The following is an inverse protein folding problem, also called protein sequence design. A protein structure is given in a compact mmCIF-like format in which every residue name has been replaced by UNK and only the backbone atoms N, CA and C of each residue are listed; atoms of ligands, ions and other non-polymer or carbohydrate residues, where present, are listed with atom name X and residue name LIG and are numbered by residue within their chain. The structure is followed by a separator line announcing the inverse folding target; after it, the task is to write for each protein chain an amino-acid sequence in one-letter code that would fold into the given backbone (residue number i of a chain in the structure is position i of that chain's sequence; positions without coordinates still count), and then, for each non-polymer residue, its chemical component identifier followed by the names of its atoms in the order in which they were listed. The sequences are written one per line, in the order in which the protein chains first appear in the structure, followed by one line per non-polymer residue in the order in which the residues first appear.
data_IF_765637711413
#
_entry.id   IF_765637711413
#
_cell.length_a   1.000
_cell.length_b   1.000
_cell.length_c   1.000
_cell.angle_alpha   90.00
_cell.angle_beta   90.00
_cell.angle_gamma   90.00
#
_symmetry.space_group_name_H-M   'P 1'
#
loop_
_entity.id
_entity.type
_entity.pdbx_description
1 polymer ?
#
# COMPACT_ATOMS: atom_id res chain seq x y z
N UNK A 1 -12.97 -22.93 -0.52
CA UNK A 1 -12.13 -22.64 0.41
C UNK A 1 -13.20 -21.54 1.38
N UNK A 2 -13.75 -21.80 2.27
CA UNK A 2 -14.73 -21.02 3.02
C UNK A 2 -14.10 -20.25 3.97
N UNK A 3 -14.59 -19.10 3.43
CA UNK A 3 -13.92 -17.56 4.55
C UNK A 3 -14.26 -17.95 5.86
N UNK A 4 -13.19 -17.97 6.84
CA UNK A 4 -13.03 -17.95 7.88
C UNK A 4 -13.52 -16.63 8.50
N UNK A 5 -14.65 -16.00 8.78
CA UNK A 5 -14.96 -14.68 9.08
C UNK A 5 -15.57 -15.21 10.79
N UNK A 6 -14.00 -15.43 11.38
CA UNK A 6 -14.28 -15.90 12.92
C UNK A 6 -13.13 -14.58 13.32
N UNK A 7 -13.51 -12.86 13.03
CA UNK A 7 -13.11 -12.06 13.54
C UNK A 7 -14.07 -11.29 14.12
N UNK A 8 -15.01 -12.28 14.59
CA UNK A 8 -15.82 -11.88 15.82
C UNK A 8 -15.09 -10.81 17.10
N UNK A 9 -15.30 -9.47 17.01
CA UNK A 9 -14.43 -8.68 17.74
C UNK A 9 -15.41 -8.87 19.37
N UNK A 10 -14.75 -9.95 19.79
CA UNK A 10 -15.18 -10.26 20.93
C UNK A 10 -14.99 -9.82 22.37
N UNK A 11 -13.85 -8.48 22.17
CA UNK A 11 -13.28 -7.89 22.80
C UNK A 11 -12.51 -6.87 22.46
N UNK A 12 -13.75 -5.85 22.46
CA UNK A 12 -13.31 -4.36 21.80
C UNK A 12 -13.12 -3.57 23.43
N UNK A 13 -12.09 -2.32 22.68
CA UNK A 13 -11.22 -1.26 23.79
C UNK A 13 -12.00 -0.34 23.62
N UNK A 14 -12.59 0.07 24.70
CA UNK A 14 -13.58 1.50 24.41
C UNK A 14 -12.59 2.80 24.71
N UNK A 15 -13.04 3.69 23.75
CA UNK A 15 -12.51 4.86 24.42
C UNK A 15 -13.09 5.62 24.94
N UNK A 16 -12.49 6.03 25.86
CA UNK A 16 -12.82 7.00 26.99
C UNK A 16 -12.40 8.72 26.61
N UNK A 17 -11.62 8.84 26.05
CA UNK A 17 -11.19 10.18 25.74
C UNK A 17 -10.39 10.32 24.27
N UNK A 18 -10.59 11.50 23.64
CA UNK A 18 -9.97 11.16 22.16
C UNK A 18 -9.49 12.93 22.33
N UNK A 19 -8.31 13.21 21.15
CA UNK A 19 -7.88 14.49 21.02
C UNK A 19 -6.87 14.33 19.90
N UNK A 20 -7.30 15.18 19.10
CA UNK A 20 -6.10 15.41 17.53
C UNK A 20 -5.10 16.17 18.24
N UNK A 21 -4.16 15.69 18.47
CA UNK A 21 -2.72 15.99 18.85
C UNK A 21 -1.93 16.86 17.71
N UNK A 22 -1.97 16.46 17.32
CA UNK A 22 -1.28 16.99 16.11
C UNK A 22 -2.22 17.14 14.54
N UNK A 23 -2.36 18.21 13.73
CA UNK A 23 -2.65 17.92 12.58
C UNK A 23 -2.16 19.09 11.29
N UNK A 24 -1.69 18.32 10.42
CA UNK A 24 -0.74 18.51 9.48
C UNK A 24 -1.15 17.78 8.11
N UNK A 25 -2.52 17.88 7.34
CA UNK A 25 -3.00 16.86 6.32
C UNK A 25 -2.70 17.55 5.47
N UNK A 26 -2.29 16.63 4.54
CA UNK A 26 -2.08 15.37 4.24
C UNK A 26 -1.11 14.73 5.07
N UNK A 27 0.13 15.35 5.48
CA UNK A 27 1.34 14.37 5.59
C UNK A 27 1.14 13.54 6.87
N UNK A 28 0.75 13.99 8.27
CA UNK A 28 0.28 13.72 9.25
C UNK A 28 -1.19 14.60 10.01
N UNK A 29 -1.42 13.63 10.99
CA UNK A 29 -1.90 13.85 12.00
C UNK A 29 -2.12 12.27 12.99
N UNK A 30 -2.18 13.21 13.93
CA UNK A 30 -2.08 12.11 15.47
C UNK A 30 -2.84 12.40 16.40
N UNK A 31 -4.01 11.56 16.65
CA UNK A 31 -4.94 11.32 18.05
C UNK A 31 -3.98 10.75 18.72
N UNK A 32 -4.34 11.03 20.37
CA UNK A 32 -4.13 10.55 21.72
C UNK A 32 -5.12 10.25 22.33
N UNK A 33 -5.78 8.85 22.19
CA UNK A 33 -6.89 8.81 22.89
C UNK A 33 -6.49 7.90 24.85
N UNK A 34 -7.55 8.33 25.13
CA UNK A 34 -7.65 7.04 26.65
C UNK A 34 -8.18 6.22 26.54
N UNK A 35 -7.97 5.16 26.29
CA UNK A 35 -8.71 3.49 26.15
C UNK A 35 -8.60 2.64 27.26
N UNK A 36 -9.58 2.13 27.72
CA UNK A 36 -10.31 1.08 28.55
C UNK A 36 -10.18 -0.13 28.12
N UNK A 37 -9.54 -0.63 28.52
CA UNK A 37 -9.37 -3.01 27.73
C UNK A 37 -10.51 -3.46 28.51
N UNK A 38 -10.58 -4.97 28.16
CA UNK A 38 -11.99 -5.58 28.63
C UNK A 38 -11.78 -6.01 29.90
N UNK A 39 -10.69 -5.87 30.32
CA UNK A 39 -10.26 -6.01 32.07
C UNK A 39 -10.64 -5.37 33.00
N UNK A 40 -11.20 -4.08 32.55
CA UNK A 40 -11.14 -2.64 33.15
C UNK A 40 -9.89 -1.97 32.96
N UNK A 41 -8.52 -2.26 33.02
CA UNK A 41 -7.51 -1.52 32.87
C UNK A 41 -7.31 -0.28 31.82
N UNK A 42 -6.85 0.90 32.28
CA UNK A 42 -6.51 1.77 31.38
C UNK A 42 -5.60 2.20 31.19
N UNK A 43 -5.47 2.55 29.59
CA UNK A 43 -4.43 3.28 29.14
C UNK A 43 -5.05 4.41 28.86
N UNK A 44 -4.05 5.36 29.57
CA UNK A 44 -4.19 7.17 29.56
C UNK A 44 -3.82 7.96 28.19
N UNK A 45 -2.75 7.16 27.53
CA UNK A 45 -2.32 7.41 25.72
C UNK A 45 -1.71 6.74 25.32
N UNK A 46 -2.83 6.65 24.14
CA UNK A 46 -2.56 5.55 22.85
C UNK A 46 -2.57 6.48 21.79
N UNK A 47 -1.46 6.20 21.16
CA UNK A 47 -1.24 7.21 19.54
C UNK A 47 -1.58 6.95 19.06
N UNK A 48 -2.04 7.10 17.77
CA UNK A 48 -2.56 6.58 16.51
C UNK A 48 -2.34 7.68 15.24
N UNK A 49 -1.91 6.96 14.49
CA UNK A 49 -1.37 8.07 13.37
C UNK A 49 -2.72 7.88 12.33
N UNK A 50 -3.38 8.81 11.90
CA UNK A 50 -4.28 9.03 11.13
C UNK A 50 -4.00 9.46 9.55
N UNK A 51 -4.00 8.76 8.71
CA UNK A 51 -3.94 8.42 7.64
C UNK A 51 -4.75 8.28 6.24
N UNK A 52 -5.23 8.94 5.22
CA UNK A 52 -5.71 8.37 4.42
C UNK A 52 -5.68 7.14 3.88
N UNK A 53 -6.45 6.25 3.08
CA UNK A 53 -6.17 4.74 2.92
C UNK A 53 -5.30 4.83 1.90
N UNK A 54 -4.42 3.68 1.65
CA UNK A 54 -3.07 3.75 0.42
C UNK A 54 -3.58 2.43 -0.32
N UNK A 55 -2.82 2.65 -2.41
CA UNK A 55 -3.05 1.60 -2.66
C UNK A 55 -1.49 1.10 -3.15
N UNK A 56 -1.38 0.40 -3.87
CA UNK A 56 -0.37 -0.56 -4.77
C UNK A 56 -0.34 -1.14 -5.67
N UNK A 57 0.23 -1.09 -6.39
CA UNK A 57 -0.17 -1.80 -7.72
C UNK A 57 1.02 -2.93 -8.44
N UNK A 58 1.14 -4.22 -8.41
CA UNK A 58 1.32 -5.31 -9.06
C UNK A 58 1.18 -4.83 -10.68
N UNK A 59 1.57 -4.27 -11.56
CA UNK A 59 1.71 -3.94 -13.03
C UNK A 59 2.42 -4.64 -13.67
N UNK A 60 1.99 -5.20 -14.55
CA UNK A 60 2.38 -6.53 -15.56
C UNK A 60 2.15 -6.47 -16.78
N UNK A 61 3.08 -5.64 -17.56
CA UNK A 61 3.03 -5.68 -19.10
C UNK A 61 2.56 -6.78 -20.03
N UNK A 62 2.12 -6.58 -21.55
CA UNK A 62 1.81 -7.84 -21.96
C UNK A 62 3.14 -8.52 -22.24
N UNK A 63 4.26 -8.20 -22.40
CA UNK A 63 5.40 -8.94 -22.60
C UNK A 63 5.88 -9.49 -21.31
N UNK A 64 4.92 -9.47 -20.49
CA UNK A 64 5.31 -10.14 -19.19
C UNK A 64 6.47 -9.08 -18.23
N UNK A 65 6.84 -7.64 -18.34
CA UNK A 65 7.66 -7.05 -17.73
C UNK A 65 7.18 -6.35 -16.53
N UNK A 66 7.59 -6.21 -15.12
CA UNK A 66 6.77 -5.60 -14.08
C UNK A 66 7.12 -4.30 -14.16
N UNK A 67 6.37 -3.30 -13.78
CA UNK A 67 6.24 -1.76 -14.29
C UNK A 67 6.87 -1.35 -12.62
N UNK A 68 8.08 -1.09 -12.43
CA UNK A 68 8.75 -0.90 -11.05
C UNK A 68 9.40 0.59 -11.26
N UNK A 69 9.47 1.02 -10.17
CA UNK A 69 9.75 2.29 -9.73
C UNK A 69 11.37 2.97 -8.86
N UNK A 70 11.99 3.58 -9.17
CA UNK A 70 13.02 3.63 -7.92
C UNK A 70 13.19 5.22 -7.89
N UNK A 71 12.92 5.54 -6.44
CA UNK A 71 12.91 6.33 -5.82
C UNK A 71 13.51 6.73 -4.44
N UNK A 72 13.88 7.71 -4.26
CA UNK A 72 14.71 8.53 -3.37
C UNK A 72 13.69 8.69 -1.81
N UNK A 73 13.71 7.76 -1.35
CA UNK A 73 12.98 8.07 0.41
C UNK A 73 13.43 8.48 1.49
N UNK A 74 13.34 9.62 1.51
CA UNK A 74 14.12 10.93 2.57
C UNK A 74 14.04 9.60 4.27
N UNK A 75 13.28 9.48 4.53
CA UNK A 75 12.62 8.86 6.13
C UNK A 75 13.50 7.63 6.03
N UNK A 76 14.58 6.89 4.96
CA UNK A 76 15.17 5.99 4.80
C UNK A 76 16.55 6.23 4.35
N UNK A 77 16.78 7.30 3.69
CA UNK A 77 17.92 8.11 3.70
C UNK A 77 18.79 7.45 2.47
N UNK A 78 17.38 6.06 1.63
CA UNK A 78 18.46 5.96 0.62
C UNK A 78 17.10 5.72 -0.72
N UNK A 79 17.87 5.25 -2.03
CA UNK A 79 16.85 4.84 -3.29
C UNK A 79 16.41 3.45 -3.06
N UNK A 80 15.32 3.15 -2.85
CA UNK A 80 14.42 1.98 -3.09
C UNK A 80 13.93 1.48 -4.38
N UNK A 81 13.66 0.37 -4.24
CA UNK A 81 12.42 -0.74 -5.78
C UNK A 81 11.17 -0.27 -4.86
N UNK A 82 10.39 0.19 -5.67
CA UNK A 82 8.98 -0.17 -5.31
C UNK A 82 7.94 -0.41 -6.53
N UNK A 83 7.29 -0.62 -6.32
CA UNK A 83 5.41 -0.46 -7.03
C UNK A 83 4.87 0.65 -7.07
N UNK A 84 4.33 0.43 -8.05
CA UNK A 84 3.13 2.16 -7.86
C UNK A 84 2.68 2.24 -7.02
N UNK A 85 2.16 3.42 -6.50
CA UNK A 85 1.43 3.40 -5.27
C UNK A 85 1.41 5.06 -4.24
N UNK A 86 -0.12 5.13 -3.96
CA UNK A 86 -0.67 6.60 -3.88
C UNK A 86 -1.34 6.50 -3.05
N UNK A 87 -2.17 7.43 -2.34
CA UNK A 87 -2.89 8.00 -1.48
C UNK A 87 -4.34 7.85 -1.94
N UNK A 88 -5.25 6.94 -1.69
CA UNK A 88 -6.62 7.38 -1.73
C UNK A 88 -7.15 8.84 -1.87
N UNK A 89 -7.49 9.81 -3.15
CA UNK A 89 -8.02 10.75 -2.74
C UNK A 89 -9.99 10.38 -2.13
N UNK A 90 -10.60 11.51 -1.92
CA UNK A 90 -11.58 11.88 -1.30
C UNK A 90 -12.84 11.59 -2.14
N UNK A 91 -13.49 10.15 -1.66
CA UNK A 91 -14.77 9.88 -2.91
C UNK A 91 -14.10 8.59 -3.87
N UNK A 92 -12.60 8.66 -3.99
CA UNK A 92 -12.34 7.30 -5.18
C UNK A 92 -12.98 6.15 -4.09
N UNK A 93 -12.96 4.93 -5.19
CA UNK A 93 -12.92 3.62 -4.44
C UNK A 93 -11.23 3.33 -4.98
N UNK A 94 -10.80 2.65 -3.97
CA UNK A 94 -9.44 1.83 -4.38
C UNK A 94 -9.26 1.06 -5.65
N UNK A 95 -9.99 0.98 -6.35
CA UNK A 95 -9.38 0.62 -7.56
C UNK A 95 -9.15 1.68 -8.74
N UNK A 96 -10.27 3.05 -8.61
CA UNK A 96 -10.23 4.19 -9.11
C UNK A 96 -8.77 4.70 -9.03
N UNK A 97 -8.66 5.23 -7.80
CA UNK A 97 -7.20 5.42 -7.25
C UNK A 97 -5.91 4.59 -7.77
N UNK A 98 -5.83 3.28 -7.65
CA UNK A 98 -4.82 2.45 -8.54
C UNK A 98 -4.72 2.64 -9.38
N UNK A 99 -5.62 2.95 -10.70
CA UNK A 99 -5.37 3.19 -11.95
C UNK A 99 -4.97 4.71 -12.37
N UNK A 100 -5.60 5.49 -11.50
CA UNK A 100 -5.08 6.92 -11.21
C UNK A 100 -3.49 7.06 -11.25
N UNK A 101 -3.10 6.35 -9.96
CA UNK A 101 -1.71 6.56 -9.42
C UNK A 101 -0.80 5.51 -10.60
N UNK A 102 -1.20 4.22 -11.32
CA UNK A 102 -0.36 3.54 -11.88
C UNK A 102 -0.18 4.71 -13.14
N UNK A 103 -1.21 5.27 -13.97
CA UNK A 103 -0.97 6.03 -14.92
C UNK A 103 -0.24 7.48 -14.44
N UNK A 104 -0.28 7.97 -13.50
CA UNK A 104 0.43 9.36 -13.45
C UNK A 104 2.22 9.17 -12.85
N UNK A 105 2.53 7.91 -12.38
CA UNK A 105 3.70 7.94 -12.10
C UNK A 105 4.39 7.30 -13.05
N UNK A 106 3.69 6.31 -13.65
CA UNK A 106 4.48 5.42 -14.69
C UNK A 106 4.10 5.75 -16.35
N UNK A 107 2.76 6.09 -16.66
CA UNK A 107 2.28 6.12 -17.66
C UNK A 107 1.54 5.02 -18.75
N UNK A 108 1.53 4.10 -17.89
CA UNK A 108 0.84 2.36 -17.89
C UNK A 108 -0.82 2.65 -17.40
N UNK A 109 -1.96 2.09 -18.45
CA UNK A 109 -3.12 1.98 -18.62
C UNK A 109 -3.12 0.31 -18.88
N UNK A 110 -4.46 0.49 -18.61
CA UNK A 110 -5.36 -0.65 -19.10
C UNK A 110 -5.34 -1.73 -18.83
N UNK A 111 -5.29 -2.92 -19.22
CA UNK A 111 -5.32 -4.53 -18.20
C UNK A 111 -6.51 -4.92 -17.53
N UNK A 112 -5.96 -6.26 -17.15
CA UNK A 112 -7.20 -7.08 -16.30
C UNK A 112 -6.55 -6.83 -14.69
N UNK A 113 -7.91 -6.17 -13.37
CA UNK A 113 -7.13 -5.88 -12.50
C UNK A 113 -7.92 -6.76 -11.50
N UNK A 114 -7.29 -7.06 -10.27
CA UNK A 114 -7.82 -8.15 -9.01
C UNK A 114 -7.09 -7.50 -7.71
N UNK A 115 -7.97 -7.05 -6.99
CA UNK A 115 -7.57 -7.02 -5.59
C UNK A 115 -7.16 -8.16 -4.99
N UNK A 116 -5.75 -8.33 -4.12
CA UNK A 116 -4.69 -9.14 -4.09
C UNK A 116 -4.77 -9.57 -2.37
N UNK A 117 -4.82 -7.98 -1.91
CA UNK A 117 -4.34 -7.86 -0.41
C UNK A 117 -5.25 -6.75 0.57
N UNK A 118 -5.45 -6.53 1.10
CA UNK A 118 -6.12 -5.36 1.84
C UNK A 118 -5.08 -5.80 3.10
N UNK A 119 -3.90 -4.96 3.57
CA UNK A 119 -3.28 -4.69 4.39
C UNK A 119 -2.88 -3.66 5.30
N UNK A 120 -2.63 -3.88 6.86
CA UNK A 120 -2.52 -2.43 7.53
C UNK A 120 -0.92 -2.45 7.59
N UNK A 121 -0.14 -0.89 7.71
CA UNK A 121 0.98 -1.20 7.84
C UNK A 121 1.98 -1.41 8.83
N UNK A 122 0.86 -0.75 9.83
CA UNK A 122 1.26 -1.08 11.38
C UNK A 122 0.09 -1.09 11.99
N UNK A 123 -0.48 -2.02 12.25
CA UNK A 123 -2.27 -1.75 13.30
C UNK A 123 -1.52 -1.79 14.60
N UNK A 124 -1.00 -1.31 15.81
CA UNK A 124 -0.43 -0.83 16.57
C UNK A 124 -0.98 0.74 16.56
N UNK A 125 -1.03 1.19 15.54
CA UNK A 125 -0.54 2.75 15.55
C UNK A 125 -1.05 3.05 14.45
N UNK A 126 -1.35 2.93 13.30
CA UNK A 126 -2.42 3.38 12.09
C UNK A 126 -3.41 2.80 11.75
N UNK A 127 -4.60 3.44 11.72
CA UNK A 127 -5.56 3.06 11.25
C UNK A 127 -6.19 3.27 9.80
N UNK A 128 -5.33 3.22 8.89
CA UNK A 128 -5.77 3.27 7.86
C UNK A 128 -5.07 1.60 7.03
N UNK A 129 -5.61 1.39 5.88
CA UNK A 129 -5.36 0.03 4.74
C UNK A 129 -4.70 1.02 3.90
N UNK A 130 -4.04 -0.58 3.03
CA UNK A 130 -3.17 -0.44 2.09
C UNK A 130 -4.13 -1.73 1.30
N UNK A 131 -4.66 -0.89 0.32
CA UNK A 131 -5.45 -1.94 -0.84
C UNK A 131 -4.36 -2.35 -1.73
N UNK A 132 -3.86 -3.61 -2.51
CA UNK A 132 -2.96 -3.77 -3.21
C UNK A 132 -3.93 -4.58 -4.88
N UNK A 133 -3.65 -4.12 -5.47
CA UNK A 133 -3.95 -4.93 -7.28
C UNK A 133 -2.72 -5.27 -7.59
N UNK A 134 -3.33 -6.62 -8.63
CA UNK A 134 -2.43 -6.92 -9.53
C UNK A 134 -3.43 -6.36 -10.79
N UNK A 135 -2.60 -5.77 -11.57
CA UNK A 135 -3.04 -5.14 -13.35
C UNK A 135 -2.43 -6.35 -14.53
N UNK A 136 -2.73 -6.91 -15.09
CA UNK A 136 -2.04 -7.36 -16.39
C UNK A 136 -2.20 -7.11 -17.45
N UNK A 137 -1.53 -7.20 -18.25
CA UNK A 137 -1.03 -6.73 -19.54
C UNK A 137 -1.91 -5.11 -19.93
N UNK A 138 -0.79 -4.46 -19.00
CA UNK A 138 -1.21 -3.02 -18.91
C UNK A 138 -0.17 -2.53 -20.21
N UNK A 139 -0.34 -1.17 -20.58
CA UNK A 139 0.15 -0.80 -21.96
C UNK A 139 0.32 0.72 -21.38
N UNK A 140 1.56 1.07 -22.20
CA UNK A 140 2.06 2.45 -22.10
C UNK A 140 1.10 3.56 -22.94
N UNK A 141 0.38 4.78 -21.79
CA UNK A 141 0.01 5.71 -22.60
C UNK A 141 0.82 6.93 -23.02
N UNK A 142 2.10 7.25 -22.39
CA UNK A 142 2.79 8.04 -22.45
C UNK A 142 2.61 8.94 -21.92
N UNK A 143 1.32 9.05 -20.97
CA UNK A 143 1.01 10.16 -20.32
C UNK A 143 1.52 10.00 -18.40
N UNK A 144 3.04 10.95 -18.17
CA UNK A 144 3.24 10.82 -17.21
C UNK A 144 3.18 11.82 -15.94
N UNK A 145 2.54 12.29 -14.92
CA UNK A 145 1.98 13.79 -14.45
C UNK A 145 2.40 13.19 -13.19
N UNK A 146 3.99 13.40 -12.71
CA UNK A 146 4.47 12.87 -10.82
C UNK A 146 4.05 14.91 -10.60
N UNK A 147 3.81 14.56 -9.60
CA UNK A 147 3.53 15.45 -8.00
C UNK A 147 4.96 16.04 -8.19
N UNK A 148 4.96 17.79 -7.61
CA UNK A 148 6.20 18.31 -7.25
C UNK A 148 7.06 17.95 -6.35
N UNK A 149 6.69 16.34 -5.70
CA UNK A 149 7.30 16.59 -4.74
C UNK A 149 7.93 14.63 -4.84
N UNK A 150 7.68 14.07 -6.24
CA UNK A 150 7.68 13.04 -6.63
C UNK A 150 8.99 13.30 -7.93
N UNK A 151 10.11 12.39 -7.16
CA UNK A 151 11.56 12.23 -8.49
C UNK A 151 11.52 10.77 -8.44
N UNK A 152 10.88 10.25 -9.51
CA UNK A 152 11.45 8.58 -9.53
C UNK A 152 11.75 8.15 -11.03
N UNK A 153 12.13 7.05 -10.78
CA UNK A 153 12.53 6.27 -12.41
C UNK A 153 11.80 5.38 -12.65
N UNK A 154 10.57 5.13 -13.24
CA UNK A 154 10.55 3.94 -14.06
C UNK A 154 11.27 2.81 -14.46
N UNK A 155 11.39 1.60 -14.52
CA UNK A 155 12.09 0.78 -14.60
C UNK A 155 10.99 -0.97 -15.17
N UNK A 156 11.34 -1.22 -16.47
CA UNK A 156 10.56 -2.52 -16.64
C UNK A 156 11.65 -3.69 -16.27
N UNK A 157 10.98 -4.55 -15.43
CA UNK A 157 12.09 -5.50 -14.93
C UNK A 157 11.06 -6.87 -15.41
N UNK A 158 12.05 -8.27 -15.66
CA UNK A 158 11.76 -9.15 -15.74
C UNK A 158 11.41 -10.35 -14.01
N UNK A 159 10.26 -10.82 -14.13
CA UNK A 159 9.82 -11.66 -12.74
C UNK A 159 10.93 -12.52 -12.11
N UNK A 160 11.96 -12.68 -12.62
CA UNK A 160 12.91 -13.22 -12.16
C UNK A 160 14.14 -12.22 -11.29
N UNK A 161 14.30 -10.65 -12.11
CA UNK A 161 14.75 -9.53 -11.32
C UNK A 161 13.80 -9.01 -10.20
N UNK A 162 12.68 -9.24 -10.32
CA UNK A 162 11.77 -8.58 -8.99
C UNK A 162 12.05 -9.61 -7.80
N UNK A 163 11.82 -10.51 -8.38
CA UNK A 163 12.31 -11.83 -7.07
C UNK A 163 13.76 -11.65 -6.69
N UNK A 164 14.27 -11.36 -7.54
CA UNK A 164 16.15 -11.24 -6.93
C UNK A 164 15.97 -9.90 -5.94
N UNK A 165 15.10 -9.30 -6.28
CA UNK A 165 15.43 -7.78 -5.64
C UNK A 165 14.89 -8.03 -4.30
N UNK A 166 13.47 -9.10 -4.10
CA UNK A 166 12.74 -9.20 -2.83
C UNK A 166 13.68 -9.74 -2.04
N UNK A 167 14.97 -11.08 -2.79
CA UNK A 167 15.52 -11.83 -1.85
C UNK A 167 16.18 -11.12 -1.38
N UNK A 168 17.11 -10.33 -2.09
CA UNK A 168 17.85 -9.70 -1.45
C UNK A 168 17.62 -8.43 -0.52
N UNK A 169 16.40 -8.54 -0.33
CA UNK A 169 16.14 -7.33 0.73
C UNK A 169 15.87 -5.91 0.21
N UNK A 170 16.17 -5.24 -1.74
CA UNK A 170 16.05 -4.28 -2.12
C UNK A 170 14.82 -3.62 -1.79
N UNK A 171 13.77 -4.06 -1.92
CA UNK A 171 12.24 -3.88 -1.89
C UNK A 171 12.19 -3.76 -0.13
N UNK A 172 12.65 -2.62 -0.11
CA UNK A 172 12.92 -2.32 1.52
C UNK A 172 11.46 -2.00 2.88
N UNK A 173 10.23 -1.76 1.65
CA UNK A 173 9.06 -0.77 2.01
C UNK A 173 7.98 -2.10 2.47
N UNK A 174 7.46 -2.64 3.72
CA UNK A 174 6.67 -3.67 3.80
C UNK A 174 5.52 -3.97 2.81
N UNK A 175 5.14 -2.65 2.63
CA UNK A 175 3.66 -2.75 2.10
C UNK A 175 3.87 -2.69 0.42
N UNK A 176 4.90 -2.79 0.19
CA UNK A 176 5.49 -3.10 -1.61
C UNK A 176 5.70 -4.47 -1.56
N UNK A 177 6.94 -4.52 -0.66
CA UNK A 177 7.32 -6.05 -0.41
C UNK A 177 6.14 -7.73 0.08
N UNK A 178 5.17 -7.09 0.99
CA UNK A 178 3.97 -8.35 1.02
C UNK A 178 3.11 -8.62 -0.23
N UNK A 179 2.58 -7.87 -0.52
CA UNK A 179 1.91 -8.39 -1.90
C UNK A 179 2.90 -9.02 -2.72
N UNK A 180 3.89 -8.24 -3.25
CA UNK A 180 4.88 -9.27 -4.12
C UNK A 180 5.34 -10.45 -3.75
N UNK A 181 5.35 -10.66 -2.30
CA UNK A 181 5.64 -11.71 -1.85
C UNK A 181 4.46 -12.80 -2.23
N UNK A 182 2.69 -12.39 -1.79
CA UNK A 182 1.78 -13.05 -1.89
C UNK A 182 1.98 -13.43 -3.30
N UNK A 183 2.11 -12.11 -4.16
CA UNK A 183 1.89 -12.80 -5.87
C UNK A 183 2.97 -14.03 -6.36
N UNK A 184 3.83 -14.02 -5.69
CA UNK A 184 5.02 -15.02 -6.25
C UNK A 184 4.70 -16.60 -5.24
N UNK A 185 4.54 -16.51 -4.38
CA UNK A 185 3.96 -17.74 -3.10
C UNK A 185 3.13 -18.00 -3.70
N UNK A 186 1.70 -17.76 -4.44
CA UNK A 186 0.51 -18.15 -5.45
C UNK A 186 0.92 -18.29 -6.45
N UNK A 187 2.58 -18.32 -7.16
CA UNK A 187 2.69 -19.01 -8.35
C UNK A 187 2.01 -18.05 -9.49
N UNK A 188 2.24 -16.61 -9.36
CA UNK A 188 2.05 -15.37 -10.29
C UNK A 188 -0.11 -16.05 -10.17
N UNK A 189 -0.51 -14.54 -10.04
CA UNK A 189 -2.20 -14.87 -9.66
C UNK A 189 -2.71 -14.75 -11.11
N UNK A 190 -2.65 -16.20 -11.80
CA UNK A 190 -2.57 -16.18 -13.12
C UNK A 190 -2.78 -17.44 -13.91
N UNK A 191 -2.71 -18.15 -13.15
CA UNK A 191 -3.09 -19.80 -13.47
C UNK A 191 -4.63 -20.46 -12.53
N UNK A 192 -5.54 -20.28 -13.40
CA UNK A 192 -6.20 -20.97 -13.76
C UNK A 192 -6.24 -21.93 -14.56
#
# INVERSE_FOLDING_TARGET
MEKRNDCTDRKRWATLKSERIVSRPPWLSVRCDEVQLPDGRVIPEYYVLEYPDWINVIAITEEGLFVMERQFRYGLGRTCYEIPAGVMEKGETPEEAARRELEEETGYVGGTWTEIATLSGNATSMNNLSHSFLAVDVKPNGNVHLDATEDLEVKLLTRDEVYALLLNDEIKQSLMAAPLWRYFALGGLGKK
#
